data_IF_495905082399
#
_entry.id   IF_495905082399
#
_cell.length_a   1.000
_cell.length_b   1.000
_cell.length_c   1.000
_cell.angle_alpha   90.00
_cell.angle_beta   90.00
_cell.angle_gamma   90.00
#
_symmetry.space_group_name_H-M   'P 1'
#
loop_
_entity.id
_entity.type
_entity.pdbx_description
1 polymer ?
#
# COMPACT_ATOMS: atom_id res chain seq x y z
N UNK A 1 7.69 -79.93 12.56
CA UNK A 1 8.42 -79.33 13.64
C UNK A 1 7.03 -78.24 13.85
N UNK A 2 6.58 -77.92 14.77
CA UNK A 2 5.56 -76.97 14.90
C UNK A 2 5.78 -75.58 15.12
N UNK A 3 4.50 -74.58 14.00
CA UNK A 3 4.29 -73.37 13.99
C UNK A 3 3.87 -73.18 15.60
N UNK A 4 4.89 -71.59 15.93
CA UNK A 4 4.37 -71.21 17.29
C UNK A 4 3.36 -70.04 17.15
N UNK A 5 2.55 -70.04 16.80
CA UNK A 5 1.25 -68.94 16.84
C UNK A 5 1.45 -68.10 18.24
N UNK A 6 2.20 -66.92 18.46
CA UNK A 6 1.56 -65.95 19.54
C UNK A 6 0.39 -65.71 19.95
N UNK A 7 0.11 -66.36 20.78
CA UNK A 7 -1.50 -65.86 21.86
C UNK A 7 -0.51 -64.58 22.52
N UNK A 8 -1.99 -63.19 21.53
CA UNK A 8 -1.53 -61.40 22.57
C UNK A 8 -2.97 -62.07 23.39
N UNK A 9 -2.54 -62.01 24.34
CA UNK A 9 -3.62 -62.01 25.67
C UNK A 9 -4.57 -61.08 25.79
N UNK A 10 -5.54 -61.58 26.06
CA UNK A 10 -7.18 -61.30 26.08
C UNK A 10 -7.01 -59.95 26.82
N UNK A 11 -6.46 -59.75 27.94
CA UNK A 11 -6.00 -59.22 28.59
C UNK A 11 -5.45 -58.03 28.05
N UNK A 12 -4.56 -57.78 27.61
CA UNK A 12 -3.84 -56.16 26.95
C UNK A 12 -4.98 -55.40 26.08
N UNK A 13 -5.75 -56.32 25.06
CA UNK A 13 -6.05 -55.70 24.01
C UNK A 13 -7.62 -55.18 25.11
N UNK A 14 -8.24 -55.78 25.94
CA UNK A 14 -8.75 -54.95 26.85
C UNK A 14 -8.97 -53.90 27.52
N UNK A 15 -7.47 -54.12 27.87
CA UNK A 15 -6.47 -52.75 28.71
C UNK A 15 -6.98 -51.76 27.57
N UNK A 16 -6.46 -51.71 26.59
CA UNK A 16 -6.39 -50.57 25.38
C UNK A 16 -7.57 -50.43 25.27
N UNK A 17 -8.54 -51.00 24.58
CA UNK A 17 -10.09 -51.10 24.93
C UNK A 17 -10.71 -49.87 25.73
N UNK A 18 -10.28 -50.09 26.94
CA UNK A 18 -10.72 -49.66 27.98
C UNK A 18 -10.18 -48.45 28.44
N UNK A 19 -8.95 -47.65 28.41
CA UNK A 19 -8.14 -46.79 27.79
C UNK A 19 -8.72 -45.84 26.64
N UNK A 20 -9.04 -46.45 26.02
CA UNK A 20 -9.54 -45.51 24.53
C UNK A 20 -11.06 -45.46 24.87
N UNK A 21 -11.93 -45.83 25.64
CA UNK A 21 -12.98 -45.88 25.57
C UNK A 21 -13.41 -45.14 27.09
N UNK A 22 -12.45 -44.83 28.22
CA UNK A 22 -12.58 -43.70 28.87
C UNK A 22 -12.16 -42.23 28.65
N UNK A 23 -10.88 -42.40 27.58
CA UNK A 23 -10.30 -40.86 26.83
C UNK A 23 -11.52 -40.42 25.91
N UNK A 24 -12.03 -41.21 25.11
CA UNK A 24 -13.07 -40.72 24.21
C UNK A 24 -14.27 -40.41 25.37
N UNK A 25 -14.64 -40.98 26.77
CA UNK A 25 -15.93 -40.55 27.35
C UNK A 25 -15.06 -39.00 28.48
N UNK A 26 -13.78 -38.81 28.65
CA UNK A 26 -13.32 -37.77 29.23
C UNK A 26 -13.45 -36.41 27.66
N UNK A 27 -12.88 -36.59 27.10
CA UNK A 27 -13.15 -36.00 25.73
C UNK A 27 -14.32 -35.26 25.37
N UNK A 28 -15.20 -36.93 25.42
CA UNK A 28 -16.83 -35.74 25.31
C UNK A 28 -17.59 -35.74 26.55
N UNK A 29 -17.40 -35.78 27.37
CA UNK A 29 -17.89 -34.42 28.98
C UNK A 29 -17.38 -33.71 28.85
N UNK A 30 -15.69 -33.20 27.68
CA UNK A 30 -15.56 -32.10 28.27
C UNK A 30 -16.12 -30.69 27.63
N UNK A 31 -16.06 -31.87 26.32
CA UNK A 31 -16.89 -30.84 24.92
C UNK A 31 -18.39 -30.36 25.34
N UNK A 32 -18.69 -31.55 25.88
CA UNK A 32 -20.42 -30.93 26.82
C UNK A 32 -20.03 -30.22 27.98
N UNK A 33 -19.83 -29.82 28.94
CA UNK A 33 -19.45 -29.85 30.11
C UNK A 33 -18.41 -28.13 29.89
N UNK A 34 -18.18 -28.27 29.25
CA UNK A 34 -17.14 -26.96 29.17
C UNK A 34 -17.60 -25.94 28.43
N UNK A 35 -18.69 -25.61 28.14
CA UNK A 35 -19.60 -24.42 27.44
C UNK A 35 -21.10 -24.42 28.69
N UNK A 36 -21.24 -25.51 29.78
CA UNK A 36 -21.77 -25.39 30.69
C UNK A 36 -21.33 -24.04 31.69
N UNK A 37 -19.98 -25.04 31.61
CA UNK A 37 -19.16 -24.78 33.28
C UNK A 37 -19.03 -22.94 33.10
N UNK A 38 -18.55 -22.43 31.59
CA UNK A 38 -18.22 -21.06 30.86
C UNK A 38 -19.60 -20.54 30.81
N UNK A 39 -20.68 -21.30 30.72
CA UNK A 39 -22.29 -20.49 30.82
C UNK A 39 -22.59 -20.06 32.39
N UNK A 40 -22.39 -20.88 33.71
CA UNK A 40 -23.27 -20.61 34.61
C UNK A 40 -21.84 -19.93 35.35
N UNK A 41 -20.53 -19.43 35.21
CA UNK A 41 -19.69 -18.31 35.61
C UNK A 41 -20.14 -17.20 35.48
N UNK A 42 -21.18 -16.80 34.52
CA UNK A 42 -21.01 -15.18 34.48
C UNK A 42 -22.73 -14.66 35.15
N UNK A 43 -22.73 -14.73 36.37
CA UNK A 43 -23.82 -13.65 36.80
C UNK A 43 -22.59 -12.08 37.34
N UNK A 44 -23.00 -10.99 36.78
CA UNK A 44 -22.35 -10.06 36.72
C UNK A 44 -21.20 -9.25 35.74
N UNK A 45 -20.97 -9.58 34.37
CA UNK A 45 -20.12 -8.74 33.59
C UNK A 45 -20.58 -8.26 32.69
N UNK A 46 -20.43 -7.42 31.86
CA UNK A 46 -21.10 -6.84 30.78
C UNK A 46 -20.88 -8.01 29.39
N UNK A 47 -21.81 -8.49 29.32
CA UNK A 47 -21.56 -9.49 27.35
C UNK A 47 -20.61 -8.93 26.82
N UNK A 48 -19.15 -9.89 26.97
CA UNK A 48 -17.99 -9.76 25.26
C UNK A 48 -18.91 -9.42 24.81
N UNK A 49 -19.33 -8.22 23.76
CA UNK A 49 -19.46 -8.33 22.67
C UNK A 49 -18.18 -8.49 21.73
N UNK A 50 -18.14 -9.25 20.26
CA UNK A 50 -17.24 -9.70 19.78
C UNK A 50 -16.92 -8.31 19.02
N UNK A 51 -15.45 -7.93 18.97
CA UNK A 51 -15.76 -6.49 18.32
C UNK A 51 -15.67 -6.51 16.90
N UNK A 52 -15.65 -7.42 16.22
CA UNK A 52 -15.67 -7.65 14.78
C UNK A 52 -16.84 -8.15 13.98
N UNK A 53 -18.20 -8.69 14.52
CA UNK A 53 -19.72 -8.76 14.26
C UNK A 53 -20.31 -8.37 14.32
N UNK A 54 -20.24 -6.95 15.48
CA UNK A 54 -21.17 -5.63 15.34
C UNK A 54 -20.80 -4.88 14.15
N UNK A 55 -22.39 -5.25 13.14
CA UNK A 55 -22.61 -4.33 12.46
C UNK A 55 -22.52 -2.58 12.94
N UNK A 56 -21.35 -2.12 12.11
CA UNK A 56 -21.11 -0.60 12.24
C UNK A 56 -21.94 0.42 12.54
N UNK A 57 -22.67 0.43 13.46
CA UNK A 57 -23.72 1.38 14.21
C UNK A 57 -22.67 2.34 13.75
N UNK A 58 -22.78 3.64 12.55
CA UNK A 58 -22.05 4.34 12.12
C UNK A 58 -22.36 5.61 12.80
N UNK A 59 -22.80 5.61 13.88
CA UNK A 59 -23.17 6.49 15.13
C UNK A 59 -22.65 7.38 15.88
N UNK A 60 -21.44 6.45 16.74
CA UNK A 60 -21.43 6.73 17.80
C UNK A 60 -19.37 6.65 17.91
N UNK A 61 -19.17 6.95 16.70
CA UNK A 61 -17.41 7.44 17.02
C UNK A 61 -16.82 8.49 16.40
N UNK A 62 -17.30 9.42 17.12
CA UNK A 62 -17.49 11.21 17.04
C UNK A 62 -16.93 11.62 15.79
N UNK A 63 -17.57 13.07 15.42
CA UNK A 63 -17.12 13.48 13.82
C UNK A 63 -15.92 13.58 14.66
N UNK A 64 -14.77 13.25 13.97
CA UNK A 64 -13.66 13.83 13.57
C UNK A 64 -14.10 14.39 12.32
N UNK A 65 -14.82 16.15 13.02
CA UNK A 65 -15.09 16.83 12.03
C UNK A 65 -13.97 16.87 10.92
N UNK A 66 -14.04 16.60 9.66
CA UNK A 66 -13.45 16.40 8.37
C UNK A 66 -12.94 17.68 8.33
N UNK A 67 -11.93 18.44 8.46
CA UNK A 67 -11.64 19.78 8.07
C UNK A 67 -11.03 19.74 6.78
N UNK A 68 -10.18 19.08 6.09
CA UNK A 68 -9.61 18.92 5.12
C UNK A 68 -10.87 17.96 4.14
N UNK A 69 -11.74 18.42 2.81
CA UNK A 69 -12.53 17.57 1.60
C UNK A 69 -11.89 16.30 1.29
N UNK A 70 -10.26 16.23 1.75
CA UNK A 70 -10.20 14.94 1.46
C UNK A 70 -8.34 14.51 2.10
N UNK A 71 -8.13 13.00 2.28
CA UNK A 71 -7.55 12.76 2.96
C UNK A 71 -6.40 11.73 2.29
N UNK A 72 -5.03 11.21 2.60
CA UNK A 72 -4.43 10.54 1.23
C UNK A 72 -3.68 9.74 2.52
N UNK A 73 -3.36 8.46 2.35
CA UNK A 73 -2.34 7.43 3.04
C UNK A 73 -1.32 7.54 1.86
N UNK A 74 0.10 7.63 2.33
CA UNK A 74 1.22 7.53 1.64
C UNK A 74 1.93 6.50 2.16
N UNK A 75 2.16 5.09 1.35
CA UNK A 75 3.46 4.42 1.99
C UNK A 75 4.82 5.18 0.61
N UNK A 76 5.59 5.51 1.16
CA UNK A 76 7.10 5.63 0.67
C UNK A 76 7.81 4.39 0.61
N UNK A 77 8.26 4.06 -0.16
CA UNK A 77 9.12 2.54 -0.50
C UNK A 77 10.73 3.31 -0.50
N UNK A 78 11.47 2.98 0.26
CA UNK A 78 12.91 3.08 0.00
C UNK A 78 14.14 2.23 -0.02
N UNK A 79 15.19 1.68 -0.59
CA UNK A 79 15.78 0.32 -1.02
C UNK A 79 17.32 1.57 -0.28
N UNK A 80 18.37 0.41 -0.17
CA UNK A 80 19.41 0.98 0.01
C UNK A 80 20.14 1.80 -0.72
N UNK A 81 21.17 3.09 -0.03
CA UNK A 81 21.08 4.48 -0.06
C UNK A 81 20.20 5.68 -0.50
N UNK A 82 18.62 5.27 -0.22
CA UNK A 82 17.49 5.87 -0.01
C UNK A 82 17.22 6.77 1.18
N UNK A 83 17.87 6.43 2.06
CA UNK A 83 17.45 7.01 3.37
C UNK A 83 16.86 8.66 3.24
N UNK A 84 17.83 9.22 2.14
CA UNK A 84 17.92 11.09 2.45
C UNK A 84 16.89 11.27 1.30
N UNK A 85 16.40 10.81 -0.12
CA UNK A 85 15.51 10.96 -1.06
C UNK A 85 14.53 10.52 -0.40
N UNK A 86 14.28 9.88 0.25
CA UNK A 86 12.91 8.91 1.49
C UNK A 86 12.57 10.35 1.96
N UNK A 87 13.69 10.62 2.90
CA UNK A 87 13.49 12.26 3.68
C UNK A 87 13.25 12.98 3.30
N UNK A 88 13.86 13.43 1.88
CA UNK A 88 13.15 14.77 1.20
C UNK A 88 11.97 14.60 0.23
N UNK A 89 11.80 13.10 -0.32
CA UNK A 89 10.24 13.11 -0.41
C UNK A 89 9.24 13.03 0.18
N UNK A 90 9.14 12.18 1.47
CA UNK A 90 8.29 13.25 2.47
C UNK A 90 8.20 14.55 2.95
N UNK A 91 9.33 15.14 2.75
CA UNK A 91 8.96 16.77 2.99
C UNK A 91 8.36 17.13 1.82
N UNK A 92 8.55 16.92 0.84
CA UNK A 92 7.81 17.31 -0.54
C UNK A 92 6.22 17.07 0.08
N UNK A 93 6.22 15.82 0.12
CA UNK A 93 4.69 15.36 0.15
C UNK A 93 3.82 15.73 1.45
N UNK A 94 4.68 16.05 2.82
CA UNK A 94 4.29 16.52 4.17
C UNK A 94 2.74 17.42 3.86
N UNK A 95 1.60 16.93 4.50
CA UNK A 95 0.36 17.64 4.95
C UNK A 95 0.54 17.14 6.36
N UNK A 96 -0.32 17.78 7.50
CA UNK A 96 -0.97 17.16 8.46
C UNK A 96 -2.43 16.24 8.71
N UNK A 97 -2.71 16.60 8.03
CA UNK A 97 -4.26 15.64 7.32
C UNK A 97 -3.96 14.43 6.71
N UNK A 98 -2.64 13.97 6.50
CA UNK A 98 -2.89 12.95 5.40
C UNK A 98 -1.91 12.48 6.52
N UNK A 99 -1.63 10.71 6.01
CA UNK A 99 -0.80 9.79 7.11
C UNK A 99 0.01 9.11 5.94
N UNK A 100 1.56 8.98 6.78
CA UNK A 100 2.77 8.77 5.82
C UNK A 100 2.81 6.91 6.64
N UNK A 101 3.51 6.36 5.82
CA UNK A 101 4.32 5.44 6.26
C UNK A 101 5.26 4.85 5.31
N UNK A 102 6.56 4.92 5.93
CA UNK A 102 8.12 5.13 4.94
C UNK A 102 8.60 3.53 5.68
N UNK A 103 9.51 3.02 4.38
CA UNK A 103 9.29 1.85 4.50
C UNK A 103 10.97 1.71 3.87
N UNK A 104 11.76 1.52 4.45
CA UNK A 104 13.39 1.20 4.06
C UNK A 104 13.03 -0.13 4.26
N UNK A 105 13.78 -0.92 2.98
CA UNK A 105 14.15 -2.60 2.71
C UNK A 105 14.89 -2.68 3.78
N UNK A 106 14.85 -4.05 3.98
CA UNK A 106 15.67 -4.77 5.11
C UNK A 106 16.66 -5.17 5.01
N UNK A 107 17.53 -4.82 3.36
CA UNK A 107 18.68 -5.52 2.87
C UNK A 107 19.65 -3.94 3.25
N UNK A 108 19.08 -2.55 3.82
CA UNK A 108 19.92 -1.56 3.57
C UNK A 108 20.54 -1.59 5.24
N UNK A 109 21.04 -1.33 5.53
CA UNK A 109 22.98 -1.35 6.54
C UNK A 109 21.56 -0.64 7.53
N UNK A 110 22.18 -1.24 9.09
CA UNK A 110 21.68 -0.74 10.42
C UNK A 110 21.70 0.49 10.12
N UNK A 111 22.92 1.45 10.08
CA UNK A 111 23.51 2.31 9.76
C UNK A 111 22.53 3.57 8.76
N UNK A 112 21.67 3.25 7.57
CA UNK A 112 20.89 3.53 6.69
C UNK A 112 19.56 4.12 7.56
N UNK A 113 19.40 2.44 8.14
CA UNK A 113 17.90 2.49 8.68
C UNK A 113 17.83 3.56 9.87
N UNK A 114 19.13 3.65 10.67
CA UNK A 114 19.42 4.85 12.02
C UNK A 114 19.25 5.81 11.30
N UNK A 115 20.08 6.13 10.01
CA UNK A 115 19.97 7.76 9.49
C UNK A 115 18.66 8.52 9.41
N UNK A 116 17.47 7.08 8.28
CA UNK A 116 16.30 7.09 8.19
C UNK A 116 15.51 7.76 9.34
N UNK A 117 15.82 7.11 11.00
CA UNK A 117 15.04 7.36 11.44
C UNK A 117 15.45 8.99 12.24
N UNK A 118 16.84 9.34 12.10
CA UNK A 118 17.59 10.83 12.56
C UNK A 118 16.83 11.33 11.62
N UNK A 119 17.03 11.52 10.38
CA UNK A 119 15.96 12.17 9.25
C UNK A 119 14.60 12.70 9.10
N UNK A 120 13.66 11.66 9.80
CA UNK A 120 12.32 12.02 9.89
C UNK A 120 12.25 12.21 11.37
N UNK A 121 12.78 11.69 12.36
CA UNK A 121 12.59 12.08 14.18
C UNK A 121 12.99 13.53 14.06
N UNK A 122 13.92 13.80 14.00
CA UNK A 122 14.72 15.40 13.57
C UNK A 122 13.35 16.62 13.22
N UNK A 123 12.77 16.03 12.61
CA UNK A 123 11.77 17.04 12.38
C UNK A 123 10.27 17.11 13.48
N UNK A 124 10.43 18.05 14.28
CA UNK A 124 9.46 18.57 15.50
C UNK A 124 8.20 18.50 14.88
N UNK A 125 7.94 18.72 13.81
CA UNK A 125 6.14 19.03 13.08
C UNK A 125 6.08 17.67 12.69
N UNK A 126 6.54 16.34 12.42
CA UNK A 126 5.68 14.87 12.36
C UNK A 126 5.39 14.52 13.79
N UNK A 127 6.43 14.61 15.01
CA UNK A 127 5.97 14.44 16.13
C UNK A 127 4.28 15.19 17.08
N UNK A 128 4.57 16.42 16.41
CA UNK A 128 3.50 17.25 16.95
C UNK A 128 2.11 16.72 16.58
N UNK A 129 2.17 16.47 14.96
CA UNK A 129 0.90 15.76 14.53
C UNK A 129 0.69 14.49 14.28
N UNK A 130 2.02 13.31 14.49
CA UNK A 130 1.43 12.33 15.24
C UNK A 130 1.25 11.13 13.75
N UNK A 131 1.10 11.59 12.20
CA UNK A 131 1.22 11.11 11.18
C UNK A 131 2.19 10.57 10.32
N UNK A 132 3.02 10.58 10.95
CA UNK A 132 4.56 9.69 10.13
C UNK A 132 5.07 8.76 10.80
N UNK A 133 5.06 7.44 10.29
CA UNK A 133 5.64 5.88 10.84
C UNK A 133 6.51 5.84 10.08
N UNK A 134 7.42 5.19 10.83
CA UNK A 134 8.93 4.35 10.03
C UNK A 134 7.96 2.40 10.55
N UNK A 135 8.50 2.05 9.46
CA UNK A 135 8.07 0.38 9.18
C UNK A 135 9.17 -0.66 10.40
N UNK A 136 8.85 -0.35 11.45
CA UNK A 136 10.01 -0.86 12.75
C UNK A 136 10.60 -2.41 11.79
N UNK A 137 9.81 -3.03 11.74
CA UNK A 137 10.52 -4.58 11.42
C UNK A 137 10.27 -4.11 9.63
N UNK A 138 11.51 -4.13 8.95
CA UNK A 138 11.27 -3.82 7.57
C UNK A 138 10.66 -5.29 6.95
N UNK A 139 9.98 -5.25 5.52
CA UNK A 139 10.59 -6.20 5.21
C UNK A 139 11.70 -6.21 4.51
N UNK A 140 11.92 -7.83 3.82
CA UNK A 140 12.71 -8.17 2.55
C UNK A 140 12.36 -7.88 1.00
N UNK A 141 12.74 -7.08 0.57
CA UNK A 141 12.22 -7.12 -0.87
C UNK A 141 12.94 -7.32 -2.33
N UNK A 142 12.37 -8.18 -2.92
CA UNK A 142 12.79 -9.18 -3.98
C UNK A 142 11.99 -8.25 -5.05
N UNK A 143 13.25 -7.17 -5.88
CA UNK A 143 12.80 -7.17 -6.97
C UNK A 143 12.29 -7.77 -8.28
N UNK A 144 11.15 -7.46 -8.48
CA UNK A 144 9.67 -8.22 -9.34
C UNK A 144 9.40 -9.25 -8.82
N UNK A 145 9.55 -9.60 -7.46
CA UNK A 145 9.12 -10.51 -6.86
C UNK A 145 7.42 -10.27 -5.97
N UNK A 146 6.99 -11.61 -5.34
CA UNK A 146 5.91 -10.88 -4.42
C UNK A 146 6.15 -10.58 -3.58
N UNK A 147 7.39 -10.51 -3.07
CA UNK A 147 7.61 -9.43 -1.85
C UNK A 147 7.50 -7.93 -1.88
N UNK A 148 7.52 -7.76 -3.23
CA UNK A 148 7.35 -6.42 -3.10
C UNK A 148 5.88 -5.89 -3.31
N UNK A 149 5.06 -6.63 -3.79
CA UNK A 149 3.54 -6.84 -3.69
C UNK A 149 2.88 -7.05 -2.05
N UNK A 150 3.57 -8.03 -1.25
CA UNK A 150 3.66 -8.22 0.06
C UNK A 150 3.58 -6.75 1.05
N UNK A 151 4.82 -6.34 0.65
CA UNK A 151 5.29 -4.85 1.31
C UNK A 151 4.28 -4.05 0.89
N UNK A 152 3.90 -3.69 0.06
CA UNK A 152 2.70 -3.00 -0.05
C UNK A 152 1.01 -3.09 0.56
N UNK A 153 0.90 -4.63 0.23
CA UNK A 153 -0.48 -5.16 1.13
C UNK A 153 0.28 -4.52 3.03
N UNK A 154 1.17 -5.05 3.34
CA UNK A 154 1.19 -4.83 5.02
C UNK A 154 1.34 -3.32 5.03
N UNK A 155 1.78 -2.48 4.58
CA UNK A 155 2.16 -1.47 4.29
C UNK A 155 0.08 -0.65 4.47
N UNK A 156 -0.44 -0.96 3.31
CA UNK A 156 -2.03 -1.16 3.95
C UNK A 156 -2.69 -1.59 5.10
N UNK A 157 -2.09 -2.76 4.98
CA UNK A 157 -2.16 -3.06 6.59
C UNK A 157 -2.71 -2.17 7.46
N UNK A 158 -1.13 -1.79 7.76
CA UNK A 158 -0.79 -1.02 9.02
C UNK A 158 -1.47 0.18 8.68
N UNK A 159 -1.77 1.25 7.50
CA UNK A 159 -1.86 2.36 7.44
C UNK A 159 -3.79 2.28 7.80
N UNK A 160 -4.55 0.70 7.52
CA UNK A 160 -5.77 0.37 7.70
C UNK A 160 -6.18 0.47 9.67
N UNK A 161 -5.31 -0.12 10.58
CA UNK A 161 -5.12 -0.05 11.76
C UNK A 161 -4.67 1.06 12.38
N UNK A 162 -3.43 2.29 11.85
CA UNK A 162 -3.71 3.30 12.59
C UNK A 162 -5.21 4.09 12.75
N UNK A 163 -5.15 4.76 14.05
CA UNK A 163 -6.37 5.28 13.99
C UNK A 163 -6.73 6.57 13.46
N UNK A 164 -6.53 6.98 12.13
CA UNK A 164 -6.63 7.84 11.57
C UNK A 164 -7.44 7.72 9.76
N UNK A 165 -8.64 8.43 10.21
CA UNK A 165 -9.40 8.14 8.37
C UNK A 165 -8.56 8.70 7.54
N UNK A 166 -8.82 8.61 6.35
CA UNK A 166 -8.09 8.38 4.91
C UNK A 166 -8.94 7.66 3.56
N UNK A 167 -9.10 8.82 2.77
CA UNK A 167 -10.29 8.40 1.73
C UNK A 167 -8.86 7.36 0.23
N UNK A 168 -8.12 7.56 0.55
CA UNK A 168 -6.83 6.92 -0.77
C UNK A 168 -5.67 6.55 -0.36
N UNK A 169 -5.33 5.48 -0.88
CA UNK A 169 -4.10 5.10 -0.62
C UNK A 169 -2.83 4.97 -1.83
N UNK A 170 -1.66 5.77 -1.52
CA UNK A 170 -1.25 6.20 -2.87
C UNK A 170 0.43 5.67 -2.43
N UNK A 171 0.66 4.55 -3.13
CA UNK A 171 2.57 3.93 -3.19
C UNK A 171 3.05 5.12 -4.01
N UNK A 172 4.20 5.07 -3.36
CA UNK A 172 5.56 5.42 -3.96
C UNK A 172 6.68 5.12 -3.85
N UNK A 173 7.78 5.30 -4.61
CA UNK A 173 8.99 4.92 -4.16
C UNK A 173 10.01 5.91 -3.65
N UNK A 174 11.14 5.94 -3.08
CA UNK A 174 12.27 7.35 -3.14
C UNK A 174 12.59 7.93 -4.29
N UNK A 175 12.22 7.02 -5.81
CA UNK A 175 12.46 7.74 -6.86
C UNK A 175 11.31 8.48 -8.08
N UNK A 176 10.47 8.88 -6.91
CA UNK A 176 9.63 9.58 -7.22
C UNK A 176 9.33 10.98 -6.68
N UNK A 177 8.57 11.74 -7.49
CA UNK A 177 8.52 13.42 -7.10
C UNK A 177 7.14 13.72 -7.28
N UNK A 178 6.59 15.05 -6.78
CA UNK A 178 5.51 15.29 -6.73
C UNK A 178 5.25 16.61 -7.66
N UNK A 179 4.42 16.55 -8.57
CA UNK A 179 3.91 17.61 -9.67
C UNK A 179 2.80 18.37 -9.25
N UNK A 180 2.38 18.55 -8.15
CA UNK A 180 1.42 19.16 -7.63
C UNK A 180 1.68 19.54 -6.02
N UNK A 181 1.40 20.39 -5.41
CA UNK A 181 1.08 20.51 -3.77
C UNK A 181 0.22 19.41 -3.50
N UNK A 182 0.07 19.22 -1.93
CA UNK A 182 -0.67 18.65 -1.45
C UNK A 182 -2.10 19.42 -1.16
N UNK A 183 -2.55 20.38 -0.85
CA UNK A 183 -3.66 20.96 -1.49
C UNK A 183 -4.36 21.63 -2.78
N UNK A 184 -2.92 21.44 -3.95
CA UNK A 184 -3.41 20.93 -4.95
C UNK A 184 -4.13 19.80 -5.54
N UNK A 185 -3.67 18.55 -4.79
CA UNK A 185 -4.10 16.86 -4.69
C UNK A 185 -5.70 16.94 -4.27
N UNK A 186 -5.90 17.60 -3.02
CA UNK A 186 -6.82 17.94 -1.78
C UNK A 186 -7.99 18.44 -3.12
N UNK A 187 -7.96 19.55 -3.69
CA UNK A 187 -8.81 20.29 -4.16
C UNK A 187 -9.19 19.39 -5.63
N UNK A 188 -8.37 18.88 -6.22
CA UNK A 188 -8.27 18.09 -7.43
C UNK A 188 -9.26 17.12 -7.28
N UNK A 189 -9.42 16.23 -6.12
CA UNK A 189 -9.95 15.19 -5.81
C UNK A 189 -11.42 15.36 -4.77
N UNK A 190 -11.52 16.60 -4.12
CA UNK A 190 -12.55 16.73 -3.62
C UNK A 190 -13.81 16.49 -4.05
N UNK A 191 -14.19 16.45 -5.63
CA UNK A 191 -15.72 16.20 -5.86
C UNK A 191 -15.60 14.73 -6.74
N UNK A 192 -14.54 14.22 -6.72
CA UNK A 192 -14.63 12.82 -7.04
C UNK A 192 -15.15 11.70 -6.29
N UNK A 193 -16.05 10.48 -6.50
CA UNK A 193 -16.77 9.70 -6.14
C UNK A 193 -15.24 8.79 -5.31
N UNK A 194 -15.78 8.34 -3.68
CA UNK A 194 -14.14 7.98 -2.91
C UNK A 194 -14.01 6.94 -3.50
N UNK A 195 -14.72 6.06 -3.85
CA UNK A 195 -14.26 4.66 -4.39
C UNK A 195 -13.92 4.36 -5.68
N UNK A 196 -13.24 5.47 -6.08
CA UNK A 196 -12.94 5.18 -7.26
C UNK A 196 -11.29 4.38 -7.00
N UNK A 197 -10.28 4.12 -8.16
CA UNK A 197 -9.41 3.25 -8.29
C UNK A 197 -8.42 3.46 -9.29
N UNK A 198 -7.38 4.52 -9.05
CA UNK A 198 -6.43 4.59 -10.27
C UNK A 198 -5.74 3.76 -10.51
N UNK A 199 -6.08 2.72 -11.14
CA UNK A 199 -5.17 1.70 -11.46
C UNK A 199 -5.00 1.78 -12.82
N UNK A 200 -4.34 2.15 -13.57
CA UNK A 200 -3.71 1.46 -14.73
C UNK A 200 -3.68 0.00 -15.10
N UNK A 201 -4.64 -0.76 -16.17
CA UNK A 201 -4.89 -2.03 -16.50
C UNK A 201 -5.10 -2.23 -18.00
N UNK A 202 -4.87 -3.10 -18.00
CA UNK A 202 -4.94 -3.95 -19.52
C UNK A 202 -5.10 -5.73 -19.29
N UNK A 203 -5.79 -5.98 -20.15
CA UNK A 203 -5.91 -7.68 -20.62
C UNK A 203 -5.19 -8.33 -21.70
N UNK A 204 -4.44 -7.20 -22.42
CA UNK A 204 -3.59 -7.47 -23.65
C UNK A 204 -2.36 -7.59 -22.88
N UNK A 205 -1.86 -8.69 -22.80
CA UNK A 205 -0.59 -9.11 -21.50
C UNK A 205 0.67 -9.16 -22.94
N UNK A 206 -0.21 -9.90 -23.84
CA UNK A 206 1.40 -9.96 -25.09
C UNK A 206 2.59 -10.67 -24.99
N UNK A 207 3.61 -10.18 -25.00
CA UNK A 207 4.46 -10.69 -24.78
C UNK A 207 5.28 -10.82 -23.06
N UNK A 208 4.35 -10.46 -21.92
CA UNK A 208 3.91 -10.57 -20.81
C UNK A 208 3.92 -12.08 -20.67
N UNK A 209 3.23 -12.44 -21.46
CA UNK A 209 2.45 -14.17 -21.63
C UNK A 209 3.44 -15.10 -20.77
N UNK A 210 4.58 -15.52 -22.03
CA UNK A 210 5.43 -16.04 -22.18
C UNK A 210 6.78 -15.52 -21.36
N UNK A 211 6.89 -14.25 -20.86
CA UNK A 211 8.32 -14.17 -19.66
C UNK A 211 7.61 -13.77 -18.54
N UNK A 212 6.12 -13.53 -18.09
CA UNK A 212 6.24 -13.59 -17.32
C UNK A 212 4.95 -14.54 -16.11
N UNK A 213 4.00 -14.54 -17.13
CA UNK A 213 2.74 -15.03 -16.50
C UNK A 213 2.83 -16.47 -16.67
N UNK A 214 3.06 -17.37 -17.12
CA UNK A 214 3.64 -18.56 -17.68
C UNK A 214 5.08 -19.00 -16.99
N UNK A 215 5.83 -18.49 -16.53
CA UNK A 215 6.96 -19.12 -15.82
C UNK A 215 6.70 -18.64 -14.23
N UNK A 216 7.07 -19.91 -13.83
CA UNK A 216 6.55 -20.25 -12.51
C UNK A 216 8.13 -19.72 -11.80
N UNK A 217 7.94 -18.92 -10.66
CA UNK A 217 9.07 -18.26 -9.39
C UNK A 217 8.99 -18.82 -8.33
N UNK A 218 10.18 -18.32 -7.81
CA UNK A 218 10.07 -18.60 -6.36
C UNK A 218 11.24 -17.70 -5.74
N UNK A 219 10.41 -16.86 -5.19
CA UNK A 219 10.60 -15.36 -4.34
C UNK A 219 11.86 -16.02 -2.88
N UNK A 220 13.18 -15.77 -2.73
CA UNK A 220 13.69 -16.92 -1.92
C UNK A 220 13.01 -15.81 -0.38
N UNK A 221 13.47 -14.45 -0.65
CA UNK A 221 12.77 -13.81 0.16
C UNK A 221 11.73 -13.68 1.15
N UNK A 222 10.35 -15.25 0.79
CA UNK A 222 9.57 -15.17 1.28
C UNK A 222 10.14 -16.69 1.87
N UNK A 223 10.93 -17.20 2.03
CA UNK A 223 10.84 -18.61 2.69
C UNK A 223 12.49 -18.99 3.58
N UNK A 224 13.50 -17.54 2.92
CA UNK A 224 15.07 -17.63 3.49
C UNK A 224 14.94 -16.24 3.94
N UNK A 225 16.06 -16.59 5.10
CA UNK A 225 16.05 -15.41 6.03
C UNK A 225 17.25 -14.06 5.22
N UNK A 226 17.87 -13.41 4.95
CA UNK A 226 18.59 -12.55 4.01
C UNK A 226 18.90 -13.09 2.59
N UNK A 227 18.22 -13.69 1.83
CA UNK A 227 18.17 -13.59 0.89
C UNK A 227 17.04 -13.66 -0.36
N UNK A 228 17.70 -12.36 -0.70
CA UNK A 228 16.23 -11.69 -1.93
C UNK A 228 16.67 -11.83 -3.45
N UNK A 229 16.22 -13.60 -3.92
CA UNK A 229 16.92 -13.69 -5.32
C UNK A 229 15.57 -14.21 -5.86
N UNK A 230 15.14 -14.00 -7.34
CA UNK A 230 14.38 -15.06 -7.77
C UNK A 230 14.57 -16.10 -8.61
N UNK A 231 14.54 -17.21 -8.05
CA UNK A 231 14.99 -18.46 -8.83
C UNK A 231 13.68 -19.01 -9.99
N UNK A 232 14.58 -19.76 -10.75
CA UNK A 232 13.55 -20.27 -11.75
C UNK A 232 14.02 -22.14 -11.61
N UNK A 233 13.31 -22.64 -11.15
CA UNK A 233 13.59 -23.89 -10.96
C UNK A 233 14.27 -25.09 -12.32
N UNK A 234 15.04 -24.33 -13.27
CA UNK A 234 14.88 -24.75 -14.88
C UNK A 234 15.37 -26.59 -14.22
N UNK A 235 15.94 -27.05 -13.67
CA UNK A 235 16.36 -28.30 -13.08
C UNK A 235 14.87 -29.19 -13.06
N UNK A 236 13.95 -28.54 -12.22
CA UNK A 236 13.19 -29.43 -11.42
C UNK A 236 11.79 -29.37 -12.27
N UNK A 237 10.92 -28.32 -13.15
CA UNK A 237 10.27 -28.39 -13.81
C UNK A 237 10.48 -27.78 -15.64
N UNK A 238 9.71 -28.22 -16.12
CA UNK A 238 9.30 -27.32 -17.28
C UNK A 238 9.24 -25.87 -16.92
N UNK A 239 8.83 -25.30 -15.82
CA UNK A 239 8.65 -23.67 -15.13
C UNK A 239 7.67 -22.96 -16.07
N UNK A 240 6.54 -23.60 -16.86
CA UNK A 240 5.49 -23.17 -17.48
C UNK A 240 4.00 -24.15 -17.11
N UNK A 241 3.56 -22.77 -16.30
CA UNK A 241 2.21 -23.14 -16.09
C UNK A 241 1.15 -22.80 -17.15
N UNK A 242 -0.04 -23.24 -17.20
CA UNK A 242 -1.15 -22.79 -18.01
C UNK A 242 -1.81 -21.48 -17.12
N UNK A 243 -2.28 -20.59 -18.48
CA UNK A 243 -2.98 -19.65 -17.73
C UNK A 243 -4.27 -19.75 -16.76
N UNK A 244 -4.62 -19.41 -15.88
CA UNK A 244 -6.07 -19.25 -15.00
C UNK A 244 -7.38 -19.45 -15.98
N UNK A 245 -8.05 -20.25 -15.55
CA UNK A 245 -9.64 -20.27 -16.47
C UNK A 245 -10.49 -19.87 -15.85
N UNK A 246 -10.24 -19.54 -13.83
CA UNK A 246 -11.00 -19.18 -13.03
C UNK A 246 -11.37 -17.58 -13.02
N UNK A 247 -10.30 -16.85 -13.76
CA UNK A 247 -10.24 -15.74 -13.78
C UNK A 247 -9.53 -14.24 -15.25
N UNK A 248 -9.77 -13.95 -15.29
CA UNK A 248 -9.23 -13.17 -16.62
C UNK A 248 -7.75 -12.45 -16.13
N UNK A 249 -6.36 -12.26 -16.14
CA UNK A 249 -5.25 -11.77 -15.86
C UNK A 249 -5.33 -10.34 -16.40
N UNK A 250 -5.05 -9.16 -15.83
CA UNK A 250 -4.80 -7.62 -16.48
C UNK A 250 -3.63 -7.62 -15.98
N UNK A 251 -2.93 -6.16 -16.47
CA UNK A 251 -1.40 -6.05 -16.00
C UNK A 251 -1.46 -4.33 -16.17
N UNK A 252 -0.83 -3.75 -15.41
CA UNK A 252 -0.20 -2.48 -16.09
C UNK A 252 1.24 -1.61 -14.78
N UNK A 253 0.33 -0.76 -14.51
CA UNK A 253 1.27 0.01 -13.40
C UNK A 253 1.65 -0.44 -12.07
N UNK A 254 2.79 -0.76 -11.55
CA UNK A 254 2.89 -1.34 -10.32
C UNK A 254 2.41 0.05 -9.41
N UNK A 255 2.49 1.34 -9.78
CA UNK A 255 1.93 2.43 -9.21
C UNK A 255 0.38 2.63 -9.26
N UNK A 256 -0.33 2.93 -7.81
CA UNK A 256 -1.64 2.84 -8.01
C UNK A 256 -2.33 3.99 -6.78
N UNK A 257 -3.13 4.12 -6.88
CA UNK A 257 -3.96 4.82 -5.50
C UNK A 257 -5.36 4.36 -5.75
N UNK A 258 -5.20 3.70 -4.15
CA UNK A 258 -6.35 2.53 -4.13
C UNK A 258 -7.86 3.50 -3.26
N UNK A 259 -8.68 3.20 -3.49
CA UNK A 259 -9.51 3.67 -2.41
C UNK A 259 -9.65 2.89 -1.35
N UNK A 260 -9.78 3.43 -0.18
CA UNK A 260 -9.84 2.73 1.32
C UNK A 260 -10.63 1.83 1.20
N UNK A 261 -11.64 1.43 0.59
CA UNK A 261 -12.99 0.46 0.52
C UNK A 261 -12.15 -0.52 0.09
N UNK A 262 -11.28 -0.47 -1.14
CA UNK A 262 -11.24 -1.38 -1.84
C UNK A 262 -9.48 -2.11 -1.28
N UNK A 263 -8.95 -1.31 -0.56
CA UNK A 263 -7.81 -1.58 0.13
C UNK A 263 -7.82 -2.12 1.64
N UNK A 264 -9.37 -2.08 2.05
CA UNK A 264 -9.78 -3.00 2.80
C UNK A 264 -10.45 -4.29 2.49
N UNK A 265 -11.20 -4.29 1.27
CA UNK A 265 -11.46 -5.55 0.42
C UNK A 265 -9.77 -6.55 0.08
N UNK A 266 -8.80 -5.71 0.02
CA UNK A 266 -7.53 -6.71 -0.48
C UNK A 266 -6.86 -7.25 0.56
N UNK A 267 -7.20 -6.58 2.07
CA UNK A 267 -6.43 -6.79 3.01
C UNK A 267 -7.47 -7.52 4.28
N UNK A 268 -8.57 -6.93 4.45
CA UNK A 268 -9.65 -7.72 5.03
C UNK A 268 -11.07 -8.51 4.79
N UNK A 269 -10.86 -8.33 3.52
CA UNK A 269 -12.13 -8.39 2.63
C UNK A 269 -12.46 -9.90 3.08
N UNK A 270 -13.75 -10.31 2.92
CA UNK A 270 -14.11 -11.65 3.61
C UNK A 270 -14.17 -12.90 2.12
N UNK A 271 -14.04 -12.38 1.05
CA UNK A 271 -14.30 -12.64 -0.35
C UNK A 271 -13.04 -13.69 -0.78
N UNK A 272 -13.45 -14.71 -0.96
CA UNK A 272 -11.99 -15.41 -1.25
C UNK A 272 -11.34 -14.90 -2.76
N UNK A 273 -11.76 -14.18 -3.33
CA UNK A 273 -11.01 -13.64 -4.77
C UNK A 273 -9.69 -13.06 -4.41
N UNK A 274 -9.35 -12.16 -3.65
CA UNK A 274 -8.14 -11.44 -3.05
C UNK A 274 -7.15 -12.83 -2.43
N UNK A 275 -7.31 -13.52 -1.99
CA UNK A 275 -6.59 -14.46 -1.38
C UNK A 275 -6.29 -15.30 -2.23
N UNK A 276 -7.05 -15.55 -3.31
CA UNK A 276 -6.68 -16.86 -4.38
C UNK A 276 -5.65 -16.34 -5.28
N UNK A 277 -6.44 -14.89 -5.44
CA UNK A 277 -4.90 -14.23 -6.04
C UNK A 277 -3.67 -13.84 -5.55
N UNK A 278 -3.90 -13.98 -4.40
CA UNK A 278 -2.44 -13.63 -3.80
C UNK A 278 -1.47 -15.14 -4.03
N UNK A 279 -2.53 -16.12 -3.98
CA UNK A 279 -1.36 -16.97 -3.98
C UNK A 279 -0.84 -17.55 -5.19
N UNK A 280 -1.71 -16.94 -6.39
CA UNK A 280 -1.18 -17.24 -8.08
C UNK A 280 -0.13 -16.41 -7.97
N UNK A 281 -0.47 -15.08 -7.40
CA UNK A 281 0.87 -13.99 -8.17
C UNK A 281 2.31 -14.32 -6.95
N UNK A 282 2.09 -15.22 -5.81
CA UNK A 282 2.96 -15.64 -5.12
C UNK A 282 4.23 -15.86 -5.91
N UNK A 283 3.51 -16.81 -7.21
CA UNK A 283 4.85 -17.38 -8.60
C UNK A 283 4.81 -16.87 -9.69
N UNK A 284 4.46 -15.47 -9.60
CA UNK A 284 4.13 -14.50 -11.02
C UNK A 284 5.22 -13.41 -10.85
N UNK A 285 6.21 -13.24 -12.24
CA UNK A 285 6.58 -12.44 -12.07
C UNK A 285 6.64 -10.93 -12.09
N UNK A 286 6.72 -9.91 -11.49
CA UNK A 286 6.33 -8.50 -11.61
C UNK A 286 5.01 -8.12 -11.08
N UNK A 287 5.00 -9.20 -9.61
CA UNK A 287 3.51 -9.80 -9.46
C UNK A 287 2.23 -7.89 -9.17
N UNK A 288 3.29 -6.74 -8.65
CA UNK A 288 2.84 -5.29 -8.42
C UNK A 288 2.01 -4.44 -9.57
N UNK A 289 2.38 -5.48 -10.80
CA UNK A 289 2.07 -4.92 -12.08
C UNK A 289 0.34 -5.88 -12.47
N UNK A 290 0.30 -7.10 -11.76
CA UNK A 290 -0.68 -7.50 -12.24
C UNK A 290 -1.92 -7.91 -11.20
N UNK A 291 -1.40 -7.24 -9.82
CA UNK A 291 -2.46 -8.12 -8.79
C UNK A 291 -3.34 -7.09 -8.95
N UNK A 292 -3.58 -5.78 -8.11
CA UNK A 292 -4.65 -4.70 -8.03
C UNK A 292 -4.95 -4.80 -9.30
N UNK A 293 -4.55 -4.70 -10.60
CA UNK A 293 -5.56 -4.75 -11.60
C UNK A 293 -6.31 -6.05 -11.77
N UNK A 294 -5.93 -7.48 -11.41
CA UNK A 294 -6.52 -8.40 -11.57
C UNK A 294 -7.83 -8.66 -10.42
N UNK A 295 -7.43 -8.43 -9.64
CA UNK A 295 -8.31 -8.18 -8.31
C UNK A 295 -9.75 -6.98 -8.66
N UNK A 296 -9.21 -5.84 -9.03
CA UNK A 296 -10.08 -5.15 -9.36
C UNK A 296 -10.82 -5.40 -10.83
N UNK A 297 -10.36 -5.54 -11.59
CA UNK A 297 -11.26 -6.29 -12.75
C UNK A 297 -12.21 -7.36 -13.07
N UNK A 298 -11.72 -8.29 -11.81
CA UNK A 298 -12.34 -9.87 -11.89
C UNK A 298 -13.00 -9.59 -10.42
N UNK A 299 -13.20 -8.46 -9.75
CA UNK A 299 -14.21 -8.10 -8.67
C UNK A 299 -15.66 -7.63 -9.20
N UNK A 300 -16.81 -7.86 -8.93
CA UNK A 300 -17.96 -7.45 -9.39
C UNK A 300 -18.29 -6.00 -8.75
N UNK A 301 -17.56 -5.91 -7.30
CA UNK A 301 -17.73 -4.17 -6.89
C UNK A 301 -16.81 -3.54 -7.44
N UNK A 302 -15.74 -3.82 -7.64
CA UNK A 302 -14.69 -2.64 -8.25
C UNK A 302 -14.55 -2.63 -9.76
N UNK A 303 -14.81 -3.16 -10.58
CA UNK A 303 -14.45 -3.23 -11.76
C UNK A 303 -15.20 -2.28 -12.72
N UNK A 304 -15.70 -1.43 -12.13
CA UNK A 304 -16.43 -0.35 -12.66
C UNK A 304 -15.94 0.62 -12.24
N UNK A 305 -15.36 0.70 -11.31
CA UNK A 305 -14.50 1.81 -10.36
C UNK A 305 -13.41 2.53 -10.17
N UNK A 306 -13.07 1.49 -11.29
CA UNK A 306 -11.43 1.76 -11.86
C UNK A 306 -11.42 2.79 -13.08
N UNK A 307 -10.30 3.63 -12.47
CA UNK A 307 -9.91 4.50 -13.69
C UNK A 307 -8.31 4.42 -14.04
N UNK A 308 -8.55 3.95 -15.45
CA UNK A 308 -7.38 3.46 -15.83
C UNK A 308 -5.64 4.37 -16.26
N UNK A 309 -5.64 4.91 -15.48
CA UNK A 309 -4.27 5.81 -15.58
C UNK A 309 -4.01 5.69 -13.80
N UNK A 310 -2.47 5.48 -13.50
CA UNK A 310 -1.66 5.55 -11.93
C UNK A 310 -1.16 6.85 -11.75
N UNK A 311 -1.38 7.89 -12.60
CA UNK A 311 -1.28 9.49 -12.07
C UNK A 311 0.17 9.86 -12.18
N UNK A 312 0.82 8.93 -12.79
CA UNK A 312 1.95 9.38 -12.97
C UNK A 312 2.65 9.68 -14.24
N UNK A 313 3.61 10.85 -14.64
CA UNK A 313 4.44 10.41 -15.31
C UNK A 313 5.79 9.84 -15.97
N UNK A 314 5.51 9.21 -16.32
CA UNK A 314 6.80 8.38 -16.68
C UNK A 314 7.58 7.98 -18.27
N UNK A 315 8.70 8.82 -18.31
CA UNK A 315 9.07 8.47 -19.80
C UNK A 315 9.98 6.92 -20.48
N UNK A 316 9.94 6.40 -21.14
CA UNK A 316 10.11 5.28 -21.20
C UNK A 316 10.59 4.71 -22.92
N UNK A 317 11.80 4.56 -22.76
CA UNK A 317 12.52 3.23 -23.71
C UNK A 317 11.53 3.28 -24.82
N UNK A 318 11.34 3.22 -26.48
CA UNK A 318 10.77 2.53 -27.45
C UNK A 318 11.48 1.80 -28.41
N UNK A 319 11.29 0.35 -28.21
CA UNK A 319 10.36 -0.48 -26.90
C UNK A 319 10.62 0.16 -25.81
N UNK A 320 9.65 -0.12 -24.21
CA UNK A 320 9.43 -0.06 -23.25
C UNK A 320 10.58 -1.01 -22.82
N UNK A 321 11.88 -0.39 -21.96
CA UNK A 321 13.12 -1.50 -21.16
C UNK A 321 12.33 -1.82 -19.57
N UNK A 322 13.04 -2.23 -19.15
CA UNK A 322 12.60 -2.77 -17.70
C UNK A 322 12.22 -2.02 -16.93
N UNK A 323 13.47 -0.95 -17.08
CA UNK A 323 13.73 0.74 -16.20
C UNK A 323 12.59 1.42 -17.09
N UNK A 324 12.36 2.55 -16.49
CA UNK A 324 11.74 3.98 -17.11
C UNK A 324 13.37 5.07 -16.96
N UNK A 325 13.17 5.99 -18.26
CA UNK A 325 14.34 6.40 -18.09
C UNK A 325 14.61 7.48 -16.96
N UNK A 326 15.61 7.85 -16.38
CA UNK A 326 15.47 9.24 -15.44
C UNK A 326 15.44 10.54 -15.97
N UNK A 327 14.55 11.21 -15.65
CA UNK A 327 14.18 12.61 -16.00
C UNK A 327 14.69 13.47 -15.82
N UNK A 328 15.21 14.31 -16.63
CA UNK A 328 16.23 15.40 -16.36
C UNK A 328 14.89 16.82 -16.43
N UNK A 329 16.07 18.19 -16.40
CA UNK A 329 15.51 19.38 -16.93
C UNK A 329 14.48 19.53 -17.84
N UNK A 330 15.38 18.56 -19.19
CA UNK A 330 14.81 18.44 -20.73
C UNK A 330 13.49 18.42 -20.75
N UNK A 331 13.08 17.30 -19.79
CA UNK A 331 11.70 16.60 -19.49
C UNK A 331 10.50 17.74 -18.51
N UNK A 332 11.22 18.68 -18.59
CA UNK A 332 10.19 19.76 -17.06
C UNK A 332 8.70 20.23 -18.09
N UNK A 333 9.09 20.85 -19.05
CA UNK A 333 7.75 21.03 -19.61
C UNK A 333 6.40 19.85 -20.20
N UNK A 334 7.22 18.48 -20.41
CA UNK A 334 6.45 17.62 -20.79
C UNK A 334 5.82 17.23 -19.49
N UNK A 335 6.45 17.06 -18.41
CA UNK A 335 6.13 16.92 -16.99
C UNK A 335 4.68 17.63 -16.71
N UNK A 336 4.83 19.18 -16.57
CA UNK A 336 3.81 19.98 -16.64
C UNK A 336 2.65 19.67 -17.71
N UNK A 337 2.83 19.34 -18.25
CA UNK A 337 1.97 19.51 -20.06
C UNK A 337 1.08 17.86 -19.66
N UNK A 338 1.60 17.10 -18.66
CA UNK A 338 0.72 16.26 -18.60
C UNK A 338 -0.24 16.18 -17.54
N UNK A 339 -0.23 16.75 -16.88
CA UNK A 339 -1.40 16.96 -15.73
C UNK A 339 -1.39 16.42 -14.48
N UNK A 340 -0.16 15.31 -14.68
CA UNK A 340 0.02 14.30 -13.95
C UNK A 340 0.52 14.66 -12.56
N UNK A 341 0.26 14.00 -11.38
CA UNK A 341 -0.09 14.45 -10.02
C UNK A 341 1.83 13.87 -9.70
N UNK A 342 2.45 12.59 -10.27
CA UNK A 342 3.52 12.35 -9.68
C UNK A 342 4.53 11.98 -11.19
N UNK A 343 5.98 12.31 -10.92
CA UNK A 343 6.51 11.71 -11.97
C UNK A 343 7.75 10.73 -11.72
N UNK A 344 8.48 10.07 -11.99
CA UNK A 344 9.28 9.12 -12.19
C UNK A 344 10.28 8.55 -13.46
N UNK A 345 11.27 8.37 -13.37
CA UNK A 345 12.26 8.22 -12.30
C UNK A 345 13.24 9.33 -12.12
N UNK A 346 13.30 10.14 -10.69
CA UNK A 346 14.61 11.28 -10.63
C UNK A 346 15.72 10.21 -10.31
N UNK A 347 16.68 10.69 -10.40
CA UNK A 347 18.26 10.82 -9.75
C UNK A 347 18.14 11.42 -8.53
N UNK A 348 18.96 10.99 -7.61
CA UNK A 348 19.38 11.72 -6.28
C UNK A 348 19.91 12.44 -6.53
N UNK A 349 19.97 14.13 -6.11
CA UNK A 349 20.13 15.59 -6.64
C UNK A 349 20.29 15.86 -7.84
N UNK A 350 19.46 15.16 -8.77
CA UNK A 350 19.24 15.94 -10.06
C UNK A 350 18.67 17.44 -10.03
N UNK A 351 19.55 18.16 -10.22
CA UNK A 351 18.63 19.35 -10.50
C UNK A 351 17.25 19.89 -10.77
N UNK A 352 16.22 19.21 -11.22
CA UNK A 352 15.08 18.86 -12.44
C UNK A 352 14.40 19.38 -10.38
N UNK A 353 14.96 18.34 -9.55
CA UNK A 353 13.89 18.07 -8.18
C UNK A 353 13.65 19.40 -7.86
N UNK A 354 14.99 20.65 -8.04
CA UNK A 354 15.16 21.96 -7.11
C UNK A 354 14.23 22.76 -8.02
N UNK A 355 14.00 22.58 -9.80
CA UNK A 355 13.35 23.22 -10.21
C UNK A 355 12.24 22.93 -9.38
N UNK A 356 11.16 21.30 -9.62
CA UNK A 356 10.45 21.47 -9.13
C UNK A 356 9.53 22.10 -7.53
N UNK A 357 10.55 22.35 -6.93
CA UNK A 357 10.90 22.50 -5.64
C UNK A 357 10.40 24.02 -5.49
N UNK A 358 11.44 24.96 -6.52
CA UNK A 358 10.79 25.86 -6.59
C UNK A 358 9.81 26.13 -7.10
N UNK A 359 9.32 25.86 -8.50
CA UNK A 359 8.66 26.35 -9.58
C UNK A 359 7.31 25.76 -9.08
N UNK A 360 6.96 24.44 -8.80
CA UNK A 360 5.52 23.80 -8.28
C UNK A 360 5.20 23.73 -6.55
N UNK A 361 6.21 23.36 -5.87
CA UNK A 361 5.76 22.54 -4.25
C UNK A 361 5.93 24.45 -3.62
N UNK A 362 6.58 25.32 -4.22
CA UNK A 362 6.68 26.42 -3.87
C UNK A 362 7.93 26.52 -2.33
N UNK A 363 8.51 25.31 -2.50
CA UNK A 363 9.54 25.16 -1.42
C UNK A 363 11.18 26.17 -1.75
N UNK A 364 11.52 26.54 -1.00
CA UNK A 364 12.61 27.50 -0.74
C UNK A 364 13.83 26.93 -0.97
N UNK A 365 14.18 25.77 -0.20
CA UNK A 365 14.86 24.89 -0.18
C UNK A 365 14.94 23.41 0.01
N UNK A 366 16.14 22.73 -0.59
CA UNK A 366 15.22 21.03 -0.20
C UNK A 366 15.37 20.53 1.14
N UNK A 367 14.22 19.97 1.18
CA UNK A 367 14.04 19.17 2.08
C UNK A 367 13.07 20.13 3.57
N UNK A 368 12.74 21.91 3.23
CA UNK A 368 11.58 22.53 3.55
C UNK A 368 10.48 22.05 3.27
N UNK A 369 9.33 22.11 4.17
CA UNK A 369 7.66 21.44 3.25
C UNK A 369 6.95 22.56 2.44
N UNK A 370 6.14 21.65 1.60
CA UNK A 370 5.56 22.49 0.46
C UNK A 370 4.64 23.21 1.34
N UNK A 371 4.77 24.85 0.33
CA UNK A 371 3.88 25.38 1.09
C UNK A 371 2.63 25.83 0.46
N UNK A 372 1.74 25.94 1.62
CA UNK A 372 0.22 25.79 0.91
C UNK A 372 -0.69 26.37 2.35
N UNK A 373 -1.78 25.77 2.64
CA UNK A 373 -2.94 26.97 3.83
C UNK A 373 -2.53 26.13 5.13
N UNK A 374 -1.69 25.31 4.88
CA UNK A 374 -1.22 25.03 6.44
C UNK A 374 0.43 25.01 6.71
N UNK A 375 1.15 25.41 5.56
CA UNK A 375 2.34 26.16 6.01
C UNK A 375 2.63 27.30 4.94
N UNK A 376 2.53 28.38 5.46
CA UNK A 376 2.81 29.94 4.63
C UNK A 376 4.14 29.82 4.90
N UNK A 377 4.94 30.86 3.17
CA UNK A 377 5.84 31.44 3.52
C UNK A 377 6.41 32.29 3.62
N UNK A 378 5.65 33.55 4.21
CA UNK A 378 5.10 34.74 5.21
C UNK A 378 5.86 34.81 6.13
N UNK A 379 7.21 35.00 6.52
CA UNK A 379 7.04 35.60 8.33
C UNK A 379 8.93 35.21 8.56
N UNK A 380 9.92 35.98 8.25
CA UNK A 380 11.24 36.14 8.98
C UNK A 380 11.12 36.62 10.48
N UNK A 381 10.42 35.44 11.12
CA UNK A 381 10.88 35.36 12.44
C UNK A 381 12.10 35.57 12.93
N UNK A 382 12.47 36.64 13.55
CA UNK A 382 14.00 36.31 14.64
C UNK A 382 14.76 34.84 14.31
N UNK A 383 15.56 34.22 14.22
CA UNK A 383 15.72 33.09 15.02
C UNK A 383 15.62 31.44 13.86
N UNK A 384 15.83 31.99 12.91
CA UNK A 384 16.47 30.74 11.86
C UNK A 384 15.92 29.64 11.96
N UNK A 385 14.48 29.23 11.90
CA UNK A 385 13.99 28.03 12.18
C UNK A 385 12.45 27.97 12.04
N UNK A 386 12.10 27.47 10.61
CA UNK A 386 10.99 26.55 11.27
C UNK A 386 9.22 27.25 11.96
N UNK A 387 9.39 28.19 11.30
CA UNK A 387 8.22 29.38 12.59
C UNK A 387 6.39 29.36 11.28
N UNK A 388 6.83 28.81 10.57
CA UNK A 388 6.02 28.74 9.46
C UNK A 388 5.09 28.14 9.07
N UNK A 389 4.95 26.63 9.50
CA UNK A 389 4.29 25.71 9.33
C UNK A 389 3.09 25.28 10.69
N UNK A 390 1.84 25.72 10.46
CA UNK A 390 0.92 25.33 12.01
C UNK A 390 0.93 24.17 12.07
N UNK A 391 0.19 23.74 13.23
CA UNK A 391 0.20 22.71 13.65
C UNK A 391 -1.48 22.78 13.40
N UNK A 392 -2.27 22.26 12.91
CA UNK A 392 -4.24 22.55 13.04
C UNK A 392 -4.58 22.26 14.69
N UNK A 393 -3.39 21.47 15.02
CA UNK A 393 -4.05 21.46 16.53
C UNK A 393 -3.40 22.27 17.46
N UNK A 394 -2.37 23.94 17.02
CA UNK A 394 -2.15 24.66 18.34
C UNK A 394 -2.79 25.68 17.85
N UNK A 395 -3.04 25.60 16.04
CA UNK A 395 -3.51 27.08 15.20
C UNK A 395 -5.38 26.38 14.50
N UNK A 396 -6.17 26.74 15.65
CA UNK A 396 -7.47 26.55 14.94
C UNK A 396 -8.11 27.05 13.95
N UNK A 397 -7.88 28.76 13.97
CA UNK A 397 -7.83 29.77 12.58
C UNK A 397 -7.53 28.68 11.42
N UNK A 398 -6.32 27.73 11.36
CA UNK A 398 -5.48 27.77 9.84
C UNK A 398 -6.22 26.70 9.92
N UNK A 399 -6.91 25.85 10.53
CA UNK A 399 -7.35 24.85 10.38
C UNK A 399 -8.35 24.34 9.03
N UNK A 400 -7.94 22.92 8.26
CA UNK A 400 -8.86 23.06 6.70
C UNK A 400 -8.52 23.96 5.93
N UNK A 401 -7.67 25.01 6.06
CA UNK A 401 -7.35 25.83 5.06
C UNK A 401 -6.28 25.26 3.82
N UNK A 402 -7.09 25.20 2.80
CA UNK A 402 -6.25 24.82 1.27
C UNK A 402 -5.92 25.67 0.65
N UNK A 403 -5.13 26.25 0.09
CA UNK A 403 -4.10 26.92 -0.65
C UNK A 403 -3.89 26.46 -2.12
N UNK A 404 -4.87 26.03 -3.00
CA UNK A 404 -4.89 25.49 -4.55
C UNK A 404 -3.92 26.41 -5.23
N UNK A 405 -3.31 25.77 -5.90
CA UNK A 405 -2.54 26.05 -6.84
C UNK A 405 -2.74 26.20 -8.58
N UNK A 406 -1.52 26.30 -9.36
CA UNK A 406 -1.92 26.06 -10.80
C UNK A 406 -1.94 24.65 -10.98
N UNK A 407 -1.21 23.89 -10.29
CA UNK A 407 -1.35 22.29 -10.24
C UNK A 407 -3.05 21.57 -10.54
N UNK A 408 -3.55 22.19 -9.26
CA UNK A 408 -5.24 21.93 -9.35
C UNK A 408 -5.84 21.81 -10.46
N UNK A 409 -5.60 22.72 -11.53
CA UNK A 409 -6.02 22.98 -12.41
C UNK A 409 -5.95 22.47 -13.36
N UNK A 410 -4.20 21.94 -13.79
CA UNK A 410 -3.87 20.98 -14.73
C UNK A 410 -4.24 19.89 -14.43
N UNK A 411 -4.49 19.15 -12.94
CA UNK A 411 -4.84 17.92 -12.47
C UNK A 411 -6.01 17.96 -12.91
N UNK A 412 -7.23 18.84 -12.72
CA UNK A 412 -8.66 18.18 -12.41
C UNK A 412 -9.05 18.56 -14.17
N UNK A 413 -8.22 19.43 -15.30
CA UNK A 413 -8.42 19.11 -16.60
C UNK A 413 -8.21 17.76 -17.05
N UNK A 414 -6.73 17.53 -16.71
CA UNK A 414 -6.69 15.66 -16.99
C UNK A 414 -8.12 14.53 -16.25
N UNK A 415 -8.17 14.20 -15.06
CA UNK A 415 -9.22 13.72 -14.29
C UNK A 415 -10.77 14.40 -14.85
N UNK A 416 -10.54 15.52 -15.54
CA UNK A 416 -12.04 15.88 -16.28
C UNK A 416 -12.21 14.98 -17.21
N UNK A 417 -11.13 15.02 -18.37
CA UNK A 417 -10.70 14.36 -19.26
C UNK A 417 -11.49 12.83 -19.20
N UNK A 418 -10.91 12.15 -18.36
CA UNK A 418 -10.29 11.12 -18.10
C UNK A 418 -11.94 10.01 -17.31
N UNK A 419 -12.72 11.09 -16.85
CA UNK A 419 -14.04 11.04 -15.94
C UNK A 419 -14.78 10.61 -16.98
N UNK A 420 -14.73 12.23 -18.18
CA UNK A 420 -15.96 12.19 -19.50
C UNK A 420 -16.46 10.75 -19.65
N UNK A 421 -17.58 10.49 -19.47
CA UNK A 421 -18.49 9.42 -19.89
C UNK A 421 -18.12 8.35 -21.02
N UNK A 422 -17.94 8.78 -22.41
CA UNK A 422 -17.27 8.28 -23.34
C UNK A 422 -15.87 7.70 -22.92
N UNK A 423 -15.23 8.10 -22.21
CA UNK A 423 -13.67 7.72 -21.94
C UNK A 423 -13.85 6.86 -20.76
N UNK A 424 -14.34 7.27 -19.59
CA UNK A 424 -14.43 6.24 -18.56
C UNK A 424 -15.03 5.25 -18.76
N UNK A 425 -16.24 4.98 -19.32
CA UNK A 425 -16.57 3.62 -20.19
C UNK A 425 -16.10 3.01 -21.14
N UNK A 426 -15.07 3.68 -22.13
CA UNK A 426 -14.45 2.96 -22.80
C UNK A 426 -12.86 1.87 -22.34
N UNK A 427 -12.56 3.01 -21.10
CA UNK A 427 -11.41 2.05 -20.20
C UNK A 427 -11.37 1.34 -19.26
N UNK A 428 -13.14 0.88 -19.06
CA UNK A 428 -12.99 0.06 -17.61
C UNK A 428 -12.74 -1.76 -18.01
N UNK A 429 -12.89 -2.56 -17.43
CA UNK A 429 -11.93 -2.99 -17.29
C UNK A 429 -13.20 -4.43 -18.61
N UNK A 430 -12.31 -4.93 -19.16
CA UNK A 430 -13.49 -5.94 -20.76
C UNK A 430 -12.25 -6.72 -20.81
#
# INVERSE_FOLDING_TARGET
MVMRARAMGLSSIRREVLVSAVFTALLVASILLLPSLLLTGSTGGPARRWPFLSPSTAAAEGEEQAWYPVRFAYLISASTGDASRAARLLAALYHPANTYLVHLDREATAEEHRRLAELVSGRGVYARAGNVWIVGRPNLVTYRGPTMLTTTLHAVAVLLRLRRRWDWFINLSASDYPLVTQDDLMEAFAGLPRDLNFIQHTSHLGWKIKKRARPVILDTALYEDGRAELIRPVNITTNLRRLPTAFKLYTGSAWTMLSRSFAEYVTMGWDNLPRTLLLYHANIISSPEFYFQTVACNSRRFRNATVNHDLHYIRWDTPPKQHPLYLTARDYRRMLLSGAAFARKFREGDPVLDRIDRDILRRREPGHFAYGGWCSGEGEGEGGGVALCSNPQEEPSRRGAIRPGAGSRRLKAMLGKMMSPRNFRRQQCR
#
